data_IF_492048350917
#
_entry.id   IF_492048350917
#
_cell.length_a   1.000
_cell.length_b   1.000
_cell.length_c   1.000
_cell.angle_alpha   90.00
_cell.angle_beta   90.00
_cell.angle_gamma   90.00
#
_symmetry.space_group_name_H-M   'P 1'
#
loop_
_entity.id
_entity.type
_entity.pdbx_description
1 polymer ?
#
# COMPACT_ATOMS: atom_id res chain seq x y z
N UNK A 1 -24.00 -15.41 16.72
CA UNK A 1 -23.46 -15.33 15.36
C UNK A 1 -22.36 -13.90 14.88
N UNK A 2 -22.89 -12.66 15.21
CA UNK A 2 -21.79 -11.36 14.98
C UNK A 2 -20.50 -11.15 15.34
N UNK A 3 -20.61 -11.68 16.23
CA UNK A 3 -18.71 -12.11 17.22
C UNK A 3 -18.08 -13.53 16.26
N UNK A 4 -19.22 -14.53 15.37
CA UNK A 4 -18.12 -15.54 14.94
C UNK A 4 -17.80 -15.00 13.46
N UNK A 5 -18.05 -13.58 13.20
CA UNK A 5 -17.99 -13.44 11.26
C UNK A 5 -16.75 -12.18 11.92
N UNK A 6 -16.36 -11.44 13.33
CA UNK A 6 -15.72 -10.47 13.28
C UNK A 6 -14.46 -11.42 13.77
N UNK A 7 -14.72 -12.54 14.38
CA UNK A 7 -13.57 -13.53 14.52
C UNK A 7 -12.54 -14.19 13.22
N UNK A 8 -13.72 -14.54 12.29
CA UNK A 8 -13.08 -15.27 11.02
C UNK A 8 -12.60 -14.17 10.39
N UNK A 9 -12.97 -12.78 10.27
CA UNK A 9 -12.60 -11.68 9.27
C UNK A 9 -11.21 -11.22 10.14
N UNK A 10 -10.73 -11.41 11.23
CA UNK A 10 -10.10 -10.89 12.05
C UNK A 10 -8.62 -12.23 11.99
N UNK A 11 -8.98 -13.43 11.78
CA UNK A 11 -8.54 -14.41 11.39
C UNK A 11 -7.98 -14.68 9.99
N UNK A 12 -8.49 -14.08 8.73
CA UNK A 12 -8.94 -14.02 7.44
C UNK A 12 -7.60 -13.42 7.54
N UNK A 13 -7.85 -11.78 7.62
CA UNK A 13 -6.83 -10.60 7.90
C UNK A 13 -5.25 -10.89 8.04
N UNK A 14 -5.11 -11.96 9.64
CA UNK A 14 -4.08 -12.20 9.54
C UNK A 14 -3.42 -13.07 9.59
N UNK A 15 -4.26 -13.88 8.74
CA UNK A 15 -4.10 -15.23 7.91
C UNK A 15 -3.20 -14.43 6.51
N UNK A 16 -4.20 -13.95 5.88
CA UNK A 16 -3.47 -13.26 4.71
C UNK A 16 -1.94 -12.48 4.70
N UNK A 17 -2.53 -11.43 5.81
CA UNK A 17 -0.72 -10.81 6.06
C UNK A 17 0.04 -11.54 6.46
N UNK A 18 -0.22 -12.72 7.25
CA UNK A 18 1.49 -13.45 7.96
C UNK A 18 1.89 -14.32 6.50
N UNK A 19 0.69 -15.02 5.79
CA UNK A 19 1.05 -15.60 4.80
C UNK A 19 1.78 -14.87 3.39
N UNK A 20 1.27 -13.66 3.56
CA UNK A 20 2.13 -12.64 2.33
C UNK A 20 3.68 -12.32 3.07
N UNK A 21 3.76 -12.03 4.50
CA UNK A 21 4.68 -11.37 4.90
C UNK A 21 6.16 -12.34 4.81
N UNK A 22 5.96 -13.89 4.66
CA UNK A 22 6.55 -14.80 4.83
C UNK A 22 7.07 -15.57 3.05
N UNK A 23 6.19 -15.11 2.51
CA UNK A 23 6.37 -15.20 0.66
C UNK A 23 7.62 -14.86 0.48
N UNK A 24 8.39 -15.35 -0.15
CA UNK A 24 9.84 -15.12 -1.03
C UNK A 24 9.54 -14.19 -2.09
N UNK A 25 8.57 -14.36 -3.03
CA UNK A 25 8.13 -13.73 -3.88
C UNK A 25 8.23 -12.31 -3.58
N UNK A 26 7.16 -12.31 -2.57
CA UNK A 26 6.51 -10.50 -1.54
C UNK A 26 8.15 -10.18 -1.18
N UNK A 27 9.16 -11.32 -0.64
CA UNK A 27 10.16 -10.37 -0.11
C UNK A 27 10.96 -9.52 -1.02
N UNK A 28 11.52 -10.54 -2.15
CA UNK A 28 11.80 -10.25 -3.73
C UNK A 28 11.54 -8.83 -4.36
N UNK A 29 10.29 -8.83 -4.22
CA UNK A 29 9.57 -7.69 -4.91
C UNK A 29 9.62 -6.48 -3.95
N UNK A 30 9.42 -6.86 -2.62
CA UNK A 30 10.18 -5.83 -1.87
C UNK A 30 11.88 -4.67 -2.10
N UNK A 31 12.62 -5.94 -1.88
CA UNK A 31 13.79 -5.63 -2.24
C UNK A 31 14.23 -5.25 -3.35
N UNK A 32 13.45 -5.10 -4.21
CA UNK A 32 13.45 -4.58 -5.52
C UNK A 32 12.87 -3.34 -5.65
N UNK A 33 11.58 -3.52 -4.98
CA UNK A 33 11.11 -2.09 -4.79
C UNK A 33 11.84 -0.94 -4.00
N UNK A 34 12.71 -1.31 -2.56
CA UNK A 34 13.38 -0.12 -2.22
C UNK A 34 14.49 0.04 -2.93
N UNK A 35 14.82 -1.06 -3.60
CA UNK A 35 15.99 -0.09 -4.59
C UNK A 35 15.46 1.21 -5.80
N UNK A 36 14.51 0.76 -5.77
CA UNK A 36 13.54 1.42 -6.85
C UNK A 36 13.37 3.02 -6.33
N UNK A 37 12.78 2.54 -4.94
CA UNK A 37 12.34 3.68 -4.06
C UNK A 37 13.87 4.95 -3.87
N UNK A 38 15.02 4.01 -3.29
CA UNK A 38 16.34 5.01 -3.46
C UNK A 38 16.39 5.76 -4.88
N UNK A 39 16.19 5.06 -6.20
CA UNK A 39 16.39 5.68 -7.14
C UNK A 39 15.60 6.82 -7.54
N UNK A 40 14.55 6.85 -7.49
CA UNK A 40 13.31 7.60 -7.30
C UNK A 40 13.08 8.98 -6.53
N UNK A 41 13.82 8.55 -4.95
CA UNK A 41 14.11 9.53 -4.32
C UNK A 41 15.27 10.70 -4.79
N UNK A 42 16.21 9.61 -5.41
CA UNK A 42 17.13 10.82 -5.82
C UNK A 42 17.38 11.96 -6.96
N UNK A 43 16.07 11.30 -8.00
CA UNK A 43 16.43 12.13 -9.12
C UNK A 43 14.76 12.10 -9.56
N UNK A 44 13.83 12.99 -9.78
CA UNK A 44 12.44 12.71 -10.31
C UNK A 44 12.48 12.69 -12.14
N UNK A 45 13.67 12.70 -12.89
CA UNK A 45 13.80 12.98 -13.66
C UNK A 45 13.49 11.28 -14.12
N UNK A 46 13.35 10.09 -13.23
CA UNK A 46 13.80 8.64 -13.36
C UNK A 46 12.05 8.08 -13.71
N UNK A 47 11.26 8.14 -13.12
CA UNK A 47 10.25 8.24 -12.95
C UNK A 47 9.61 7.96 -14.63
N UNK A 48 9.76 8.25 -15.25
CA UNK A 48 9.69 8.45 -16.67
C UNK A 48 9.84 6.38 -17.43
N UNK A 49 11.27 6.30 -16.30
CA UNK A 49 11.46 4.42 -17.17
C UNK A 49 10.83 3.58 -17.02
N UNK A 50 9.76 4.06 -15.48
CA UNK A 50 8.83 3.13 -15.63
C UNK A 50 7.21 3.10 -15.97
N UNK A 51 7.05 4.01 -16.97
CA UNK A 51 6.39 4.58 -17.88
C UNK A 51 5.79 4.03 -18.96
N UNK A 52 7.15 4.04 -20.04
CA UNK A 52 7.10 3.40 -21.00
C UNK A 52 6.94 1.99 -20.73
N UNK A 53 6.75 1.25 -22.01
CA UNK A 53 6.98 -0.27 -22.34
C UNK A 53 8.22 -0.53 -22.53
N UNK A 54 8.56 -1.61 -21.54
CA UNK A 54 10.22 -1.50 -21.46
C UNK A 54 10.72 -2.09 -22.82
N UNK A 55 11.83 -1.65 -23.54
CA UNK A 55 12.39 -2.55 -24.03
C UNK A 55 13.50 -3.25 -23.91
N UNK A 56 14.27 -3.51 -22.75
CA UNK A 56 14.97 -4.09 -21.63
C UNK A 56 14.32 -5.21 -20.67
N UNK A 57 14.54 -6.24 -20.73
CA UNK A 57 13.71 -6.92 -19.87
C UNK A 57 13.99 -6.81 -18.50
N UNK A 58 15.07 -6.76 -18.46
CA UNK A 58 15.17 -6.01 -16.69
C UNK A 58 14.78 -4.76 -16.38
N UNK A 59 14.16 -4.38 -17.21
CA UNK A 59 13.19 -2.66 -16.69
C UNK A 59 11.80 -3.52 -16.83
N UNK A 60 12.04 -4.88 -17.65
CA UNK A 60 10.50 -5.00 -17.93
C UNK A 60 10.00 -5.75 -16.47
N UNK A 61 11.28 -6.13 -15.72
CA UNK A 61 10.75 -6.97 -14.58
C UNK A 61 10.40 -6.07 -13.37
N UNK A 62 11.28 -4.52 -13.27
CA UNK A 62 11.11 -3.58 -12.44
C UNK A 62 9.91 -3.02 -12.40
N UNK A 63 9.24 -3.00 -13.60
CA UNK A 63 7.63 -2.44 -13.98
C UNK A 63 6.67 -3.36 -13.71
N UNK A 64 7.20 -4.32 -13.77
CA UNK A 64 6.20 -5.53 -13.16
C UNK A 64 6.25 -5.78 -11.64
N UNK A 65 6.89 -5.57 -10.82
CA UNK A 65 7.04 -5.65 -9.56
C UNK A 65 6.23 -4.01 -9.20
N UNK A 66 6.69 -3.16 -9.65
CA UNK A 66 5.85 -1.93 -9.35
C UNK A 66 4.44 -2.16 -9.54
N UNK A 67 4.18 -2.80 -10.60
CA UNK A 67 2.42 -2.67 -10.80
C UNK A 67 2.11 -3.55 -9.75
N UNK A 68 2.84 -5.24 -9.22
CA UNK A 68 2.01 -5.84 -8.48
C UNK A 68 2.11 -5.09 -7.01
N UNK A 69 3.22 -4.52 -6.59
CA UNK A 69 2.80 -3.85 -5.09
C UNK A 69 1.90 -2.65 -5.53
N UNK A 70 1.69 -1.67 -6.49
CA UNK A 70 0.38 -0.92 -6.55
C UNK A 70 -1.04 -1.77 -6.33
N UNK A 71 -0.93 -3.17 -7.05
CA UNK A 71 -2.09 -3.71 -6.82
C UNK A 71 -2.38 -4.42 -5.80
N UNK A 72 -1.15 -4.30 -4.78
CA UNK A 72 -1.84 -5.34 -3.50
C UNK A 72 -1.94 -4.13 -3.00
N UNK A 73 -1.37 -3.14 -2.80
CA UNK A 73 -1.83 -1.73 -1.93
C UNK A 73 -3.48 -1.45 -2.13
N UNK A 74 -3.96 -1.58 -3.48
CA UNK A 74 -4.94 -0.93 -4.31
C UNK A 74 -6.31 -2.38 -3.63
N UNK A 75 -5.74 -3.85 -3.65
CA UNK A 75 -6.41 -4.66 -3.47
C UNK A 75 -6.55 -4.39 -1.69
N UNK A 76 -5.95 -4.21 -1.01
CA UNK A 76 -5.74 -4.13 0.53
C UNK A 76 -7.04 -2.76 1.15
N UNK A 77 -6.92 -1.83 0.02
CA UNK A 77 -7.65 -0.81 -0.06
C UNK A 77 -8.77 -0.88 0.24
N UNK A 78 -9.25 -1.77 -1.35
CA UNK A 78 -10.46 -2.61 -2.02
C UNK A 78 -11.12 -3.53 -0.17
N UNK A 79 -10.01 -4.15 0.05
CA UNK A 79 -10.38 -5.07 1.38
C UNK A 79 -11.11 -4.44 2.38
N UNK A 80 -10.25 -3.41 2.69
CA UNK A 80 -10.32 -1.88 4.18
C UNK A 80 -12.42 -2.10 3.36
N UNK A 81 -12.42 -1.26 2.36
CA UNK A 81 -13.86 -0.50 1.82
C UNK A 81 -15.06 -1.66 1.63
N UNK A 82 -14.99 -2.72 1.67
CA UNK A 82 -15.67 -3.48 1.52
C UNK A 82 -15.76 -4.48 2.79
N UNK A 83 -15.23 -4.20 3.71
CA UNK A 83 -15.02 -4.73 5.34
C UNK A 83 -14.11 -6.43 5.16
N UNK A 84 -13.80 -6.38 4.00
CA UNK A 84 -13.20 -7.71 4.27
C UNK A 84 -11.88 -7.94 5.56
N UNK A 85 -11.08 -6.95 5.85
CA UNK A 85 -10.21 -6.66 6.35
C UNK A 85 -10.33 -6.10 7.55
N UNK A 86 -9.61 -6.17 8.82
CA UNK A 86 -9.93 -5.31 9.81
C UNK A 86 -8.99 -4.12 10.01
N UNK A 87 -9.23 -3.28 9.28
CA UNK A 87 -8.64 -1.69 9.10
C UNK A 87 -8.04 -1.33 10.61
N UNK A 88 -8.58 -1.72 11.03
CA UNK A 88 -7.71 -0.91 12.56
C UNK A 88 -6.55 -1.57 12.79
N UNK A 89 -6.80 -3.00 13.03
CA UNK A 89 -5.00 -4.20 12.90
C UNK A 89 -4.66 -3.56 12.03
N UNK A 90 -4.68 -3.09 10.67
CA UNK A 90 -3.89 -2.95 9.50
C UNK A 90 -3.30 -1.53 9.58
N UNK A 91 -4.11 -0.53 10.11
CA UNK A 91 -3.61 0.70 10.61
C UNK A 91 -2.31 0.37 11.37
N UNK A 92 -2.68 -0.24 12.45
CA UNK A 92 -1.40 -0.46 13.84
C UNK A 92 -0.15 -1.04 13.12
N UNK A 93 -0.79 -2.12 12.16
CA UNK A 93 0.74 -2.92 11.88
C UNK A 93 1.55 -2.32 10.74
N UNK A 94 0.63 -1.46 9.61
CA UNK A 94 1.50 -0.98 8.44
C UNK A 94 1.62 0.64 8.07
N UNK A 95 0.63 1.26 9.03
CA UNK A 95 0.73 2.60 8.37
C UNK A 95 1.92 3.40 8.18
N UNK A 96 2.95 2.77 8.81
CA UNK A 96 4.08 4.10 8.72
C UNK A 96 4.66 3.50 6.92
N UNK A 97 5.33 2.19 6.68
CA UNK A 97 5.32 1.79 5.71
C UNK A 97 4.22 2.45 4.44
N UNK A 98 3.08 2.07 4.86
CA UNK A 98 1.95 2.13 3.74
C UNK A 98 2.06 3.95 3.04
N UNK A 99 2.10 4.47 4.34
CA UNK A 99 2.36 6.18 4.22
C UNK A 99 3.48 6.78 3.31
N UNK A 100 4.60 6.08 3.56
CA UNK A 100 6.09 5.96 3.09
C UNK A 100 6.12 5.89 1.60
N UNK A 101 5.19 4.67 1.59
CA UNK A 101 5.30 3.87 -0.11
C UNK A 101 4.70 4.74 -1.15
N UNK A 102 3.28 5.42 -0.55
CA UNK A 102 2.22 6.43 -1.26
C UNK A 102 2.97 7.41 -1.71
N UNK A 103 4.00 7.75 0.02
CA UNK A 103 4.69 9.53 -0.93
C UNK A 103 5.94 8.89 -2.04
N UNK A 104 6.40 7.55 -1.87
CA UNK A 104 7.50 7.27 -3.40
C UNK A 104 6.35 7.33 -4.47
N UNK A 105 5.36 6.44 -4.16
CA UNK A 105 4.86 6.10 -5.42
C UNK A 105 3.81 6.81 -6.28
N UNK A 106 3.62 7.75 -5.18
CA UNK A 106 2.20 8.95 -5.93
C UNK A 106 2.86 9.54 -6.93
N UNK A 107 3.83 9.78 -7.38
CA UNK A 107 4.43 10.63 -8.84
C UNK A 107 4.14 9.51 -9.69
N UNK A 108 4.88 8.08 -9.70
CA UNK A 108 4.61 7.71 -10.67
C UNK A 108 3.08 7.05 -11.24
N UNK A 109 1.95 7.20 -9.92
CA UNK A 109 0.29 7.23 -10.29
C UNK A 109 0.25 8.12 -10.79
N UNK A 110 0.47 9.26 -10.52
CA UNK A 110 0.50 10.51 -11.23
C UNK A 110 0.60 10.72 -12.56
N UNK A 111 2.12 10.28 -13.03
CA UNK A 111 2.22 10.22 -14.27
C UNK A 111 1.51 8.78 -15.34
N UNK A 112 1.15 8.07 -14.89
CA UNK A 112 0.18 6.71 -14.60
C UNK A 112 -0.97 7.24 -15.41
N UNK A 113 -1.57 7.81 -14.60
CA UNK A 113 -2.86 8.42 -15.30
C UNK A 113 -2.84 9.90 -15.92
N UNK A 114 -1.95 10.48 -16.39
CA UNK A 114 -1.54 11.48 -17.23
C UNK A 114 -1.57 10.65 -18.54
N UNK A 115 -1.02 9.85 -18.87
CA UNK A 115 -0.58 8.94 -20.15
C UNK A 115 -1.40 8.33 -20.40
N UNK A 116 -2.42 7.43 -19.71
CA UNK A 116 -3.58 6.76 -19.85
C UNK A 116 -4.64 7.26 -19.63
N UNK A 117 -5.07 9.09 -19.98
CA UNK A 117 -6.23 9.73 -19.35
C UNK A 117 -7.11 9.08 -18.75
N UNK A 118 -6.77 8.13 -17.31
CA UNK A 118 -7.88 8.01 -16.41
C UNK A 118 -7.21 8.09 -14.96
N UNK A 119 -7.91 9.35 -14.77
CA UNK A 119 -7.37 9.66 -13.14
C UNK A 119 -8.15 9.13 -12.19
N UNK A 120 -8.63 7.74 -12.56
CA UNK A 120 -8.67 6.71 -11.43
C UNK A 120 -7.88 5.45 -10.93
N UNK A 121 -6.87 5.37 -11.83
CA UNK A 121 -5.88 4.44 -11.65
C UNK A 121 -5.25 4.61 -10.15
N UNK A 122 -5.27 3.23 -9.62
CA UNK A 122 -4.64 3.41 -8.35
C UNK A 122 -5.93 4.07 -6.73
N UNK A 123 -6.69 4.50 -7.35
CA UNK A 123 -7.53 5.57 -6.66
C UNK A 123 -7.90 4.51 -5.06
N UNK A 124 -8.09 3.48 -4.77
CA UNK A 124 -7.96 3.34 -3.62
C UNK A 124 -7.22 3.08 -2.93
N UNK A 125 -6.05 3.16 -2.91
CA UNK A 125 -4.64 3.05 -2.88
C UNK A 125 -4.66 4.70 -2.20
N UNK A 126 -5.02 5.55 -3.20
CA UNK A 126 -4.65 7.04 -3.00
C UNK A 126 -5.75 7.29 -1.46
N UNK A 127 -6.85 6.56 -1.86
CA UNK A 127 -7.83 7.00 -0.73
C UNK A 127 -7.97 6.84 0.54
N UNK A 128 -7.27 5.40 0.35
CA UNK A 128 -6.59 4.46 2.11
C UNK A 128 -5.28 5.43 2.65
N UNK A 129 -4.44 5.81 1.78
CA UNK A 129 -3.44 6.65 2.26
C UNK A 129 -3.74 8.48 2.84
N UNK A 130 -4.64 8.89 2.59
CA UNK A 130 -5.09 10.26 2.47
C UNK A 130 -5.58 9.94 3.74
N UNK A 131 -6.99 9.14 4.59
CA UNK A 131 -7.64 9.21 5.10
C UNK A 131 -6.47 8.53 6.74
N UNK A 132 -5.71 7.38 5.79
CA UNK A 132 -4.53 7.50 7.13
C UNK A 132 -3.60 8.49 7.57
N UNK A 133 -3.68 9.48 6.48
CA UNK A 133 -2.70 10.76 7.20
C UNK A 133 -3.57 11.40 8.29
N UNK A 134 -4.78 11.46 7.97
CA UNK A 134 -5.41 12.38 9.22
C UNK A 134 -6.27 11.03 9.88
N UNK A 135 -5.60 9.85 10.26
CA UNK A 135 -6.42 8.58 11.22
C UNK A 135 -7.55 9.10 11.39
N UNK A 136 -7.87 9.03 9.88
CA UNK A 136 -9.59 8.44 10.01
C UNK A 136 -9.56 7.10 8.96
N UNK A 137 -10.45 6.66 9.48
CA UNK A 137 -10.79 5.07 8.31
C UNK A 137 -11.21 5.40 7.42
N UNK A 138 -10.78 4.72 6.38
CA UNK A 138 -11.02 5.17 4.97
C UNK A 138 -12.40 4.43 4.34
N UNK A 139 -12.83 3.61 5.40
CA UNK A 139 -14.39 3.05 5.15
C UNK A 139 -15.98 3.99 5.51
N UNK A 140 -14.93 4.01 7.05
CA UNK A 140 -16.14 5.21 7.78
C UNK A 140 -16.12 6.50 8.20
N UNK A 141 -14.70 6.84 8.09
CA UNK A 141 -14.52 8.39 8.14
C UNK A 141 -14.39 8.72 9.66
N UNK A 142 -14.45 7.58 10.08
CA UNK A 142 -14.29 7.83 11.97
C UNK A 142 -12.91 7.53 12.15
N UNK A 143 -12.60 8.89 13.36
CA UNK A 143 -10.87 8.21 14.01
C UNK A 143 -10.77 7.19 14.36
N UNK A 144 -9.26 6.96 13.47
CA UNK A 144 -8.48 5.22 14.18
C UNK A 144 -8.34 5.42 15.52
N UNK A 145 -7.76 4.60 16.01
CA UNK A 145 -7.69 4.85 17.47
C UNK A 145 -6.33 4.12 17.22
N UNK A 146 -5.27 5.10 18.22
CA UNK A 146 -3.51 4.96 17.89
C UNK A 146 -3.34 4.39 19.16
N UNK A 147 -2.11 3.87 19.23
CA UNK A 147 -1.49 3.06 20.63
C UNK A 147 -1.22 4.37 21.59
N UNK A 148 -1.42 4.21 22.97
CA UNK A 148 -1.57 5.35 23.78
C UNK A 148 0.42 5.36 23.72
N UNK A 149 0.97 6.10 24.01
CA UNK A 149 2.07 6.35 24.10
C UNK A 149 2.01 6.24 25.83
N UNK A 150 2.80 5.40 26.41
CA UNK A 150 2.55 5.41 28.49
C UNK A 150 4.06 5.43 28.18
N UNK A 151 3.68 7.04 28.43
CA UNK A 151 5.15 7.87 28.84
C UNK A 151 5.19 7.53 30.68
N UNK A 152 5.94 6.69 30.83
CA UNK A 152 5.78 6.59 32.45
C UNK A 152 7.57 8.01 32.58
N UNK A 153 7.04 9.25 32.73
CA UNK A 153 8.37 10.10 33.00
C UNK A 153 8.52 9.63 34.77
N UNK A 154 9.30 9.15 34.95
CA UNK A 154 10.13 8.99 36.62
C UNK A 154 11.02 10.58 36.73
#
# INVERSE_FOLDING_TARGET
MRNQRNITRLRETFATINDDNWDKDVILAREVFSKIKQEIGSETHKITKYCDPPSDPSITNEVVTLHTILNDYENLALGVRHNIVDEEFLYRWMRGALLEDWAALSPLVSAYRGRRKNSSVYIEFEGLAASWVESRSYRTGKKLKRARKLIRIN
#
